data_IF_840175011738
#
_entry.id   IF_840175011738
#
_cell.length_a   1.000
_cell.length_b   1.000
_cell.length_c   1.000
_cell.angle_alpha   90.00
_cell.angle_beta   90.00
_cell.angle_gamma   90.00
#
_symmetry.space_group_name_H-M   'P 1'
#
loop_
_entity.id
_entity.type
_entity.pdbx_description
1 polymer ?
#
# COMPACT_ATOMS: atom_id res chain seq x y z
N UNK A 1 15.06 2.63 3.83
CA UNK A 1 14.14 4.27 3.40
C UNK A 1 14.14 4.92 2.49
N UNK A 2 15.34 4.86 1.46
CA UNK A 2 16.13 5.68 0.50
C UNK A 2 15.45 4.71 -0.63
N UNK A 3 14.84 3.83 -0.94
CA UNK A 3 14.63 3.01 -2.05
C UNK A 3 12.84 3.29 -2.09
N UNK A 4 12.31 3.45 -0.79
CA UNK A 4 10.32 3.26 -1.19
C UNK A 4 10.38 4.78 -0.87
N UNK A 5 11.30 5.93 -0.39
CA UNK A 5 11.06 7.36 -1.01
C UNK A 5 11.19 7.74 -2.07
N UNK A 6 11.72 7.10 -3.07
CA UNK A 6 11.40 6.53 -4.52
C UNK A 6 10.51 5.96 -5.37
N UNK A 7 9.74 5.48 -4.80
CA UNK A 7 8.77 4.82 -5.53
C UNK A 7 7.22 5.86 -5.80
N UNK A 8 7.23 6.24 -6.33
CA UNK A 8 5.76 6.81 -7.09
C UNK A 8 4.69 6.19 -8.19
N UNK A 9 4.01 5.60 -7.07
CA UNK A 9 2.84 4.94 -8.25
C UNK A 9 1.61 4.98 -7.76
N UNK A 10 0.37 5.21 -8.31
CA UNK A 10 -1.06 5.53 -7.50
C UNK A 10 -1.82 4.44 -6.46
N UNK A 11 -0.95 3.41 -7.22
CA UNK A 11 -1.61 1.94 -6.08
C UNK A 11 -0.50 1.72 -4.91
N UNK A 12 0.53 2.17 -4.64
CA UNK A 12 1.17 2.09 -3.20
C UNK A 12 1.01 3.70 -2.87
N UNK A 13 1.76 2.93 -1.68
CA UNK A 13 0.72 4.30 -0.40
C UNK A 13 2.45 4.97 -0.51
N UNK A 14 1.89 6.29 -0.44
CA UNK A 14 3.19 7.29 -0.54
C UNK A 14 3.96 7.82 0.51
N UNK A 15 5.36 7.63 0.77
CA UNK A 15 6.03 7.96 1.51
C UNK A 15 6.36 9.03 1.61
N UNK A 16 6.06 10.12 2.67
CA UNK A 16 6.29 11.49 2.64
C UNK A 16 8.02 11.26 3.40
N UNK A 17 8.26 10.81 4.21
CA UNK A 17 9.24 11.16 4.73
C UNK A 17 9.61 10.18 6.10
N UNK A 18 10.55 10.32 7.38
CA UNK A 18 10.87 9.54 8.21
C UNK A 18 11.94 10.33 9.25
N UNK A 19 12.08 9.83 10.37
CA UNK A 19 12.56 10.72 11.55
C UNK A 19 13.79 9.60 12.12
N UNK A 20 15.01 10.18 12.12
CA UNK A 20 15.38 8.84 13.04
C UNK A 20 16.38 10.07 14.28
N UNK A 21 15.89 9.64 15.12
CA UNK A 21 16.33 10.39 16.40
C UNK A 21 16.67 10.22 18.12
N UNK A 22 17.80 9.43 18.11
CA UNK A 22 18.53 8.31 19.05
C UNK A 22 17.90 6.88 18.79
N UNK A 23 16.67 6.50 19.27
CA UNK A 23 16.80 5.21 18.75
C UNK A 23 15.51 5.60 18.51
N UNK A 24 14.60 6.22 18.36
CA UNK A 24 13.29 6.00 17.61
C UNK A 24 13.39 6.42 16.05
N UNK A 25 12.45 5.55 15.80
CA UNK A 25 12.70 5.19 14.31
C UNK A 25 11.30 5.61 13.55
N UNK A 26 10.49 6.37 13.11
CA UNK A 26 9.54 7.25 12.69
C UNK A 26 9.27 7.14 11.36
N UNK A 27 8.07 6.89 10.78
CA UNK A 27 7.91 6.53 9.01
C UNK A 27 6.94 7.32 8.56
N UNK A 28 6.62 8.25 7.86
CA UNK A 28 5.41 9.28 7.88
C UNK A 28 5.33 8.82 6.25
N UNK A 29 3.81 8.03 6.14
CA UNK A 29 3.32 7.71 5.06
C UNK A 29 1.77 9.02 4.73
N UNK A 30 1.63 8.85 3.59
CA UNK A 30 0.17 9.71 2.98
C UNK A 30 -0.71 8.72 4.22
N UNK A 31 -1.65 9.85 4.24
CA UNK A 31 -2.91 9.24 5.15
C UNK A 31 -3.86 8.55 4.06
N UNK A 32 -4.54 7.52 4.39
CA UNK A 32 -5.24 6.47 3.58
C UNK A 32 -6.93 6.23 4.20
N UNK A 33 -8.00 7.40 4.23
CA UNK A 33 -9.09 7.31 4.70
C UNK A 33 -9.35 6.36 5.02
N UNK A 34 -9.66 5.17 3.74
CA UNK A 34 -10.35 4.13 4.09
C UNK A 34 -9.67 3.05 4.49
N UNK A 35 -8.90 3.04 5.48
CA UNK A 35 -8.46 2.05 6.28
C UNK A 35 -7.57 0.81 5.60
N UNK A 36 -7.58 -0.04 5.92
CA UNK A 36 -6.67 -1.19 5.55
C UNK A 36 -7.92 -2.29 5.05
N UNK A 37 -7.56 -2.81 4.26
CA UNK A 37 -8.51 -3.86 3.40
C UNK A 37 -9.05 -5.10 4.43
N UNK A 38 -8.44 -5.58 5.07
CA UNK A 38 -8.78 -6.52 6.55
C UNK A 38 -10.02 -6.12 7.03
N UNK A 39 -9.37 -4.64 7.67
CA UNK A 39 -10.87 -3.49 8.10
C UNK A 39 -12.18 -4.19 7.93
N UNK A 40 -12.77 -4.30 5.93
CA UNK A 40 -13.59 -3.98 5.78
C UNK A 40 -14.24 -5.43 5.58
N UNK A 41 -13.20 -6.87 5.22
CA UNK A 41 -13.32 -8.31 4.80
C UNK A 41 -13.56 -9.13 5.60
N UNK A 42 -13.28 -8.57 6.95
CA UNK A 42 -13.45 -9.44 8.15
C UNK A 42 -14.20 -9.06 9.46
N UNK A 43 -15.02 -7.60 9.13
CA UNK A 43 -15.57 -7.16 10.02
C UNK A 43 -17.07 -7.15 9.31
N UNK A 44 -18.14 -8.48 9.67
CA UNK A 44 -19.42 -8.64 9.39
C UNK A 44 -20.17 -7.90 8.81
N UNK A 45 -20.39 -6.59 9.56
CA UNK A 45 -21.14 -5.02 9.49
C UNK A 45 -20.46 -4.53 8.60
N UNK A 46 -19.13 -4.56 7.90
CA UNK A 46 -18.99 -4.00 7.07
C UNK A 46 -18.42 -4.78 5.60
N UNK A 47 -18.37 -5.52 5.21
CA UNK A 47 -17.99 -6.91 4.42
C UNK A 47 -19.34 -5.94 3.30
N UNK A 48 -20.54 -5.21 3.45
CA UNK A 48 -21.25 -5.35 2.72
C UNK A 48 -20.81 -4.16 1.91
N UNK A 49 -20.39 -3.03 2.17
CA UNK A 49 -19.39 -1.93 1.94
C UNK A 49 -18.67 -2.62 0.45
N UNK A 50 -18.25 -3.73 0.28
CA UNK A 50 -17.44 -3.87 -0.83
C UNK A 50 -17.87 -4.94 -1.48
N UNK A 51 -18.99 -4.29 -2.48
CA UNK A 51 -19.57 -5.47 -3.68
C UNK A 51 -18.16 -5.60 -4.39
N UNK A 52 -18.86 -6.61 -4.96
CA UNK A 52 -17.81 -7.24 -5.87
C UNK A 52 -16.92 -5.90 -7.29
N UNK A 53 -17.70 -4.80 -7.75
CA UNK A 53 -17.41 -4.46 -8.55
C UNK A 53 -16.03 -3.71 -7.92
N UNK A 54 -16.15 -3.19 -6.49
CA UNK A 54 -15.26 -2.63 -5.85
C UNK A 54 -14.02 -3.46 -5.55
N UNK A 55 -14.13 -4.71 -5.56
CA UNK A 55 -13.22 -5.80 -4.62
C UNK A 55 -12.59 -6.05 -6.21
N UNK A 56 -13.31 -5.91 -7.14
CA UNK A 56 -12.21 -6.08 -8.62
C UNK A 56 -11.42 -4.99 -8.58
N UNK A 57 -11.90 -3.75 -8.68
CA UNK A 57 -11.04 -2.69 -8.74
C UNK A 57 -9.74 -2.65 -7.91
N UNK A 58 -9.90 -3.15 -6.31
CA UNK A 58 -8.91 -3.04 -5.45
C UNK A 58 -8.40 -4.10 -5.98
N UNK A 59 -8.35 -5.41 -6.37
CA UNK A 59 -7.48 -6.36 -7.00
C UNK A 59 -6.85 -6.00 -8.26
N UNK A 60 -7.33 -5.53 -9.29
CA UNK A 60 -6.64 -4.61 -10.50
C UNK A 60 -5.60 -3.51 -9.98
N UNK A 61 -5.76 -2.90 -8.77
CA UNK A 61 -5.03 -1.85 -8.11
C UNK A 61 -3.85 -2.17 -7.60
N UNK A 62 -3.68 -3.56 -7.00
CA UNK A 62 -3.27 -4.24 -6.06
C UNK A 62 -2.10 -4.98 -7.34
N UNK A 63 -2.78 -5.68 -8.06
CA UNK A 63 -1.70 -6.07 -9.48
C UNK A 63 -1.18 -5.26 -9.89
N UNK A 64 -1.28 -3.79 -10.28
CA UNK A 64 -1.10 -2.63 -10.88
C UNK A 64 0.70 -2.29 -10.27
N UNK A 65 0.10 -2.17 -8.54
CA UNK A 65 1.30 -1.93 -7.89
C UNK A 65 2.09 -2.81 -7.86
N UNK A 66 2.11 -4.08 -7.75
CA UNK A 66 3.19 -5.15 -8.03
C UNK A 66 3.48 -5.40 -8.73
N UNK A 67 3.02 -5.34 -10.31
CA UNK A 67 3.93 -4.85 -11.29
C UNK A 67 4.93 -3.55 -11.32
N UNK A 68 4.35 -2.58 -10.76
CA UNK A 68 5.35 -1.45 -10.98
C UNK A 68 6.71 -2.27 -10.01
N UNK A 69 6.62 -2.51 -9.32
CA UNK A 69 7.44 -3.18 -8.05
C UNK A 69 8.43 -4.15 -9.14
N UNK A 70 7.99 -4.93 -9.71
CA UNK A 70 8.59 -5.89 -10.15
C UNK A 70 9.62 -5.33 -11.41
N UNK A 71 8.63 -4.99 -12.10
CA UNK A 71 9.03 -4.67 -13.85
C UNK A 71 9.21 -2.95 -14.19
N UNK A 72 8.40 -2.64 -13.14
CA UNK A 72 8.35 -0.81 -13.89
C UNK A 72 9.60 0.39 -13.12
N UNK A 73 9.33 -0.24 -11.77
CA UNK A 73 10.79 0.50 -11.14
C UNK A 73 11.98 0.55 -11.32
N UNK A 74 12.70 1.53 -11.53
CA UNK A 74 14.34 0.91 -11.76
C UNK A 74 14.62 0.15 -10.80
N UNK A 75 14.49 -0.28 -9.81
CA UNK A 75 15.05 -1.35 -9.25
C UNK A 75 13.94 -2.62 -8.93
N UNK A 76 14.18 -3.79 -9.13
CA UNK A 76 13.12 -5.12 -9.06
C UNK A 76 13.20 -4.62 -7.48
N UNK A 77 11.82 -4.89 -7.17
CA UNK A 77 11.73 -4.73 -5.28
C UNK A 77 10.60 -5.68 -5.31
N UNK A 78 10.90 -6.78 -4.48
CA UNK A 78 9.92 -7.74 -3.75
C UNK A 78 9.56 -7.81 -2.79
N UNK A 79 7.81 -7.36 -2.55
CA UNK A 79 7.39 -6.60 -1.42
C UNK A 79 7.55 -7.71 0.09
N UNK A 80 7.29 -8.67 -0.21
CA UNK A 80 7.53 -10.10 1.16
C UNK A 80 6.41 -9.53 2.09
N UNK A 81 5.82 -9.18 1.93
CA UNK A 81 4.41 -8.88 3.35
C UNK A 81 3.37 -9.01 2.59
N UNK A 82 2.96 -9.34 1.15
CA UNK A 82 1.55 -9.33 0.44
C UNK A 82 0.63 -10.01 1.36
N UNK A 83 -0.72 -9.42 1.63
CA UNK A 83 -1.75 -9.42 2.51
C UNK A 83 -2.85 -9.14 2.26
#
# INVERSE_FOLDING_TARGET
>A
VVVVAKLQHRNLVKLHGFCLEGEEKIIVYEFVPNKSLDYFLFDPTKQGQLDWTKRYKIIGGITRGIIYLHHDSRLTIIHRDLK
#
